data_IF_049872340224
#
_entry.id   IF_049872340224
#
_cell.length_a   1.000
_cell.length_b   1.000
_cell.length_c   1.000
_cell.angle_alpha   90.00
_cell.angle_beta   90.00
_cell.angle_gamma   90.00
#
_symmetry.space_group_name_H-M   'P 1'
#
loop_
_entity.id
_entity.type
_entity.pdbx_description
1 polymer ?
#
# COMPACT_ATOMS: atom_id res chain seq x y z
N UNK A 1 -3.18 64.89 11.48
CA UNK A 1 -2.59 63.65 12.08
C UNK A 1 -1.59 63.04 11.84
N UNK A 2 -0.10 62.96 12.85
CA UNK A 2 0.99 61.99 12.08
C UNK A 2 0.74 61.09 11.03
N UNK A 3 1.67 60.77 10.34
CA UNK A 3 1.61 60.31 9.34
C UNK A 3 1.30 59.02 9.44
N UNK A 4 0.17 58.08 8.76
CA UNK A 4 -0.31 57.27 9.20
C UNK A 4 0.34 55.96 8.27
N UNK A 5 0.72 54.92 8.54
CA UNK A 5 1.60 53.56 7.91
C UNK A 5 0.90 53.38 6.45
N UNK A 6 1.49 53.64 5.67
CA UNK A 6 1.06 52.93 4.40
C UNK A 6 0.27 51.16 4.79
N UNK A 7 -0.20 51.05 4.09
CA UNK A 7 -1.01 49.37 3.93
C UNK A 7 0.40 48.58 4.41
N UNK A 8 1.68 48.60 3.48
CA UNK A 8 2.69 47.81 3.32
C UNK A 8 3.40 47.95 4.94
N UNK A 9 3.61 48.95 5.16
CA UNK A 9 4.48 49.13 6.72
C UNK A 9 3.71 49.18 7.49
N UNK A 10 2.35 48.99 7.84
CA UNK A 10 1.23 48.67 8.88
C UNK A 10 1.44 47.01 8.87
N UNK A 11 1.23 46.39 7.92
CA UNK A 11 1.48 44.65 7.40
C UNK A 11 2.97 44.30 8.13
N UNK A 12 4.21 45.06 8.00
CA UNK A 12 5.50 44.74 8.39
C UNK A 12 5.03 44.74 9.69
N UNK A 13 5.15 46.05 10.76
CA UNK A 13 4.78 46.31 12.02
C UNK A 13 4.21 45.59 12.71
N UNK A 14 2.93 44.88 12.14
CA UNK A 14 1.94 43.51 12.95
C UNK A 14 2.32 42.28 12.39
N UNK A 15 3.30 42.20 11.73
CA UNK A 15 4.32 41.18 11.58
C UNK A 15 5.06 41.01 12.60
N UNK A 16 6.16 41.66 12.89
CA UNK A 16 6.90 42.00 13.97
C UNK A 16 6.17 41.77 15.78
N UNK A 17 5.26 42.46 15.60
CA UNK A 17 4.36 42.51 16.63
C UNK A 17 4.41 41.49 17.42
N UNK A 18 3.86 40.81 16.25
CA UNK A 18 2.80 38.89 16.63
C UNK A 18 4.25 37.88 16.58
N UNK A 19 4.90 38.40 15.81
CA UNK A 19 6.49 37.41 15.71
C UNK A 19 7.13 37.54 16.99
N UNK A 20 6.93 38.35 18.02
CA UNK A 20 7.56 38.66 19.45
C UNK A 20 6.45 38.37 20.31
N UNK A 21 5.55 38.07 20.28
CA UNK A 21 4.25 37.35 21.07
C UNK A 21 4.29 35.99 20.65
N UNK A 22 4.84 35.54 19.92
CA UNK A 22 4.32 34.07 19.28
C UNK A 22 5.54 33.51 18.93
N UNK A 23 6.43 33.30 19.80
CA UNK A 23 8.09 32.94 19.62
C UNK A 23 7.66 31.33 19.55
N UNK A 24 8.10 31.01 17.71
CA UNK A 24 8.30 29.40 17.55
C UNK A 24 9.23 29.11 18.21
N UNK A 25 9.05 27.48 18.76
CA UNK A 25 9.41 26.81 19.18
C UNK A 25 10.18 26.03 18.43
N UNK A 26 11.69 25.64 18.29
CA UNK A 26 12.13 24.62 17.22
C UNK A 26 12.11 23.35 18.14
N UNK A 27 11.03 21.96 17.00
CA UNK A 27 11.08 21.15 17.06
C UNK A 27 12.41 20.09 17.10
N UNK A 28 13.38 20.02 18.08
CA UNK A 28 14.27 18.88 17.35
C UNK A 28 13.48 17.33 17.26
N UNK A 29 14.04 17.25 16.32
CA UNK A 29 14.03 15.67 16.00
C UNK A 29 14.97 14.84 16.63
N UNK A 30 15.03 13.71 17.43
CA UNK A 30 15.81 12.29 17.29
C UNK A 30 16.04 11.59 16.19
N UNK A 31 17.00 11.15 15.96
CA UNK A 31 17.45 10.14 14.74
C UNK A 31 16.42 8.92 14.99
N UNK A 32 15.64 8.38 13.80
CA UNK A 32 15.51 7.39 13.69
C UNK A 32 13.95 7.33 14.74
N UNK A 33 13.77 8.33 15.06
CA UNK A 33 12.23 8.77 16.32
C UNK A 33 10.51 8.72 15.54
N UNK A 34 10.57 9.31 14.58
CA UNK A 34 9.72 9.39 13.40
C UNK A 34 9.68 9.43 11.96
N UNK A 35 8.82 8.50 11.27
CA UNK A 35 8.02 8.27 9.95
C UNK A 35 7.03 8.71 9.94
N UNK A 36 7.06 9.82 9.16
CA UNK A 36 5.84 10.54 8.54
C UNK A 36 5.16 10.15 7.24
N UNK A 37 3.89 10.02 7.20
CA UNK A 37 3.50 9.21 6.24
C UNK A 37 2.42 9.82 5.74
N UNK A 38 2.28 10.43 4.21
CA UNK A 38 1.19 11.29 3.37
C UNK A 38 0.68 10.36 2.09
N UNK A 39 -0.32 11.20 1.65
CA UNK A 39 -0.51 10.48 0.73
C UNK A 39 -0.89 11.77 -0.72
N UNK A 40 0.03 11.62 -1.61
CA UNK A 40 -0.06 13.03 -2.04
C UNK A 40 -1.27 13.29 -3.04
N UNK A 41 -2.29 14.45 -3.15
CA UNK A 41 -3.63 15.10 -3.54
C UNK A 41 -3.97 14.22 -4.89
N UNK A 42 -2.64 14.38 -5.90
CA UNK A 42 -3.05 14.04 -7.23
C UNK A 42 -2.38 12.37 -7.55
N UNK A 43 -3.09 11.85 -8.52
CA UNK A 43 -2.72 10.62 -8.63
C UNK A 43 -1.82 10.19 -9.98
N UNK A 44 -0.92 9.89 -10.07
CA UNK A 44 -0.03 8.95 -11.32
C UNK A 44 -1.10 8.21 -11.98
N UNK A 45 -0.78 7.64 -13.20
CA UNK A 45 -1.50 6.81 -14.34
C UNK A 45 -0.50 6.15 -15.16
N UNK A 46 -0.89 4.60 -15.08
CA UNK A 46 -0.58 3.94 -16.04
C UNK A 46 -1.66 3.01 -16.85
N UNK A 47 -1.32 2.86 -18.53
CA UNK A 47 -2.18 2.37 -19.37
C UNK A 47 -2.56 1.06 -19.05
N UNK A 48 -3.32 0.26 -18.95
CA UNK A 48 -3.38 -1.58 -19.09
C UNK A 48 -2.81 -1.23 -20.43
N UNK A 49 -2.26 -2.68 -20.83
CA UNK A 49 -1.66 -2.98 -22.03
C UNK A 49 -3.06 -4.06 -22.67
N UNK A 50 -3.54 -4.85 -21.82
CA UNK A 50 -4.97 -5.47 -21.86
C UNK A 50 -6.20 -4.90 -22.40
N UNK A 51 -6.38 -3.72 -22.10
CA UNK A 51 -8.07 -3.35 -21.90
C UNK A 51 -7.60 -1.46 -22.39
N UNK A 52 -6.30 -1.01 -22.72
CA UNK A 52 -5.73 0.38 -23.25
C UNK A 52 -6.70 1.37 -22.06
N UNK A 53 -7.46 0.74 -20.95
CA UNK A 53 -7.73 2.13 -19.97
C UNK A 53 -6.53 2.03 -19.43
N UNK A 54 -6.91 3.71 -18.65
CA UNK A 54 -5.81 4.59 -17.77
C UNK A 54 -6.30 4.21 -16.66
N UNK A 55 -5.54 3.55 -15.92
CA UNK A 55 -5.26 3.15 -14.54
C UNK A 55 -4.60 4.10 -13.81
N UNK A 56 -5.65 5.13 -13.09
CA UNK A 56 -4.96 5.56 -11.99
C UNK A 56 -4.59 5.64 -10.39
N UNK A 57 -3.12 5.71 -10.24
CA UNK A 57 -2.66 5.37 -8.92
C UNK A 57 -2.38 6.20 -7.85
N UNK A 58 -2.55 5.85 -6.52
CA UNK A 58 -2.34 7.01 -5.32
C UNK A 58 -1.27 7.06 -5.27
N UNK A 59 -0.42 7.70 -4.93
CA UNK A 59 1.16 7.90 -4.46
C UNK A 59 1.84 7.97 -3.23
N UNK A 60 1.83 7.31 -2.28
CA UNK A 60 2.37 7.26 -0.97
C UNK A 60 4.19 7.89 -0.77
N UNK A 61 3.53 8.74 0.17
CA UNK A 61 5.09 9.72 0.73
C UNK A 61 5.08 9.33 2.02
N UNK A 62 6.71 9.10 2.13
CA UNK A 62 7.12 9.38 3.18
C UNK A 62 8.27 9.91 3.65
N UNK A 63 8.61 10.51 4.44
CA UNK A 63 9.91 10.91 5.09
C UNK A 63 10.17 10.41 6.91
N UNK A 64 11.82 10.65 6.56
CA UNK A 64 12.61 10.22 8.39
C UNK A 64 12.13 11.73 8.21
N UNK A 65 11.69 12.17 9.62
CA UNK A 65 11.76 13.07 10.25
C UNK A 65 13.12 13.68 10.63
N UNK A 66 14.00 13.34 10.92
CA UNK A 66 15.44 14.27 11.13
C UNK A 66 16.07 14.37 9.87
N UNK A 67 16.13 13.63 8.56
CA UNK A 67 16.97 13.76 8.01
C UNK A 67 16.38 14.40 6.49
N UNK A 68 15.17 14.08 6.50
CA UNK A 68 14.34 14.34 5.48
C UNK A 68 14.55 13.39 4.28
N UNK A 69 15.14 12.12 4.58
CA UNK A 69 15.29 10.99 3.66
C UNK A 69 13.76 10.22 3.54
N UNK A 70 13.64 10.50 2.16
CA UNK A 70 12.03 10.61 1.56
C UNK A 70 12.21 8.85 0.63
N UNK A 71 10.99 8.61 0.98
CA UNK A 71 10.20 7.45 0.07
C UNK A 71 8.94 7.48 -0.92
N UNK A 72 8.98 7.17 -2.19
CA UNK A 72 7.49 7.51 -2.87
C UNK A 72 7.18 5.94 -3.60
N UNK A 73 5.95 5.64 -3.60
CA UNK A 73 5.54 5.07 -4.66
C UNK A 73 4.01 4.84 -4.53
N UNK A 74 3.58 4.23 -6.08
CA UNK A 74 2.18 4.36 -6.17
C UNK A 74 2.08 3.01 -5.98
N UNK A 75 -0.05 3.11 -5.66
CA UNK A 75 -0.35 1.94 -5.20
C UNK A 75 -1.65 2.14 -5.86
N UNK A 76 -2.56 1.12 -5.99
CA UNK A 76 -3.77 1.96 -6.39
C UNK A 76 -4.98 2.30 -6.08
N UNK A 77 -5.28 2.09 -4.32
CA UNK A 77 -6.12 2.71 -3.97
C UNK A 77 -5.37 3.07 -2.22
N UNK A 78 -5.66 4.05 -1.57
CA UNK A 78 -5.48 3.92 -0.05
C UNK A 78 -6.63 3.10 0.52
N UNK A 79 -6.79 1.98 0.25
CA UNK A 79 -7.36 0.83 1.04
C UNK A 79 -6.23 0.63 2.71
N UNK A 80 -6.33 -0.29 3.54
CA UNK A 80 -5.41 -0.51 4.38
C UNK A 80 -4.58 -1.54 3.70
N UNK A 81 -4.87 -2.29 2.83
CA UNK A 81 -4.00 -3.04 2.08
C UNK A 81 -2.70 -2.59 1.77
N UNK A 82 -3.22 -1.37 0.46
CA UNK A 82 -2.29 -0.73 -0.08
C UNK A 82 -1.51 0.08 0.69
N UNK A 83 -2.22 0.78 1.73
CA UNK A 83 -0.87 1.88 2.59
C UNK A 83 0.25 0.14 3.49
N UNK A 84 -0.26 -0.62 4.33
CA UNK A 84 0.44 -2.00 4.49
C UNK A 84 1.37 -1.99 3.54
N UNK A 85 1.20 -2.42 2.78
CA UNK A 85 1.99 -2.80 1.48
C UNK A 85 3.44 -1.86 1.49
N UNK A 86 2.67 -0.58 1.12
CA UNK A 86 3.38 0.56 0.83
C UNK A 86 4.42 1.05 1.99
N UNK A 87 4.15 0.69 3.29
CA UNK A 87 4.31 0.91 4.30
C UNK A 87 5.75 0.01 5.08
N UNK A 88 5.75 -1.35 4.15
CA UNK A 88 6.59 -2.21 4.51
C UNK A 88 7.64 -2.43 3.08
N UNK A 89 7.23 -1.81 2.12
CA UNK A 89 7.95 -1.49 0.95
C UNK A 89 9.64 -0.35 1.15
N UNK A 90 8.61 0.31 2.15
CA UNK A 90 9.59 1.64 2.42
C UNK A 90 10.23 1.05 3.97
N UNK A 91 9.84 0.47 5.12
CA UNK A 91 10.71 -0.34 5.90
C UNK A 91 12.31 -1.21 5.43
N UNK A 92 11.58 -2.05 4.39
CA UNK A 92 12.54 -2.39 3.72
C UNK A 92 13.73 -1.59 2.72
N UNK A 93 13.38 -0.20 2.28
CA UNK A 93 13.89 0.52 1.40
C UNK A 93 14.78 1.13 2.29
N UNK A 94 14.22 2.01 3.46
CA UNK A 94 15.38 2.19 4.72
C UNK A 94 16.04 1.39 5.05
N UNK A 95 16.10 0.00 5.42
CA UNK A 95 16.60 -1.39 5.79
C UNK A 95 16.55 -1.41 7.13
N UNK A 96 15.30 -0.71 8.04
CA UNK A 96 15.26 -0.68 9.44
C UNK A 96 13.94 0.03 9.60
N UNK A 97 13.66 -0.44 11.32
CA UNK A 97 12.44 0.14 11.68
C UNK A 97 12.60 1.62 12.62
N UNK A 98 11.54 2.53 12.29
CA UNK A 98 11.59 4.04 13.40
C UNK A 98 11.05 3.38 14.23
N UNK A 99 11.29 4.52 15.78
CA UNK A 99 9.88 4.28 16.86
C UNK A 99 9.27 4.17 16.37
N UNK A 100 8.57 5.41 16.18
CA UNK A 100 7.36 6.02 15.95
C UNK A 100 6.83 5.98 13.95
N UNK A 101 5.63 5.42 13.94
CA UNK A 101 4.92 5.40 12.23
C UNK A 101 3.85 6.90 12.62
N UNK A 102 4.46 8.04 11.95
CA UNK A 102 2.67 9.49 11.50
C UNK A 102 2.21 9.31 10.66
N UNK A 103 1.21 8.35 10.56
CA UNK A 103 0.26 8.77 9.42
C UNK A 103 -0.49 10.34 9.43
N UNK A 104 -0.38 10.47 8.66
CA UNK A 104 -1.76 12.29 8.82
C UNK A 104 -3.07 11.79 8.47
N UNK A 105 -3.86 11.74 9.20
CA UNK A 105 -5.20 11.55 9.29
C UNK A 105 -5.76 10.60 7.93
N UNK A 106 -5.03 9.54 8.01
CA UNK A 106 -5.37 9.10 6.81
C UNK A 106 -6.69 7.93 7.49
N UNK A 107 -7.77 7.64 6.88
CA UNK A 107 -9.23 6.87 7.15
C UNK A 107 -8.84 5.56 7.53
N UNK A 108 -7.91 4.89 6.47
CA UNK A 108 -7.19 3.81 7.04
C UNK A 108 -6.87 3.59 7.96
N UNK A 109 -5.99 4.15 8.50
CA UNK A 109 -5.05 3.94 9.22
C UNK A 109 -5.80 4.53 10.56
N UNK A 110 -7.07 5.35 10.56
CA UNK A 110 -7.79 5.81 11.77
C UNK A 110 -9.03 5.22 11.61
N UNK A 111 -9.82 4.75 12.78
CA UNK A 111 -11.18 4.03 12.66
C UNK A 111 -11.95 4.93 12.70
N UNK A 112 -11.64 6.14 13.74
CA UNK A 112 -12.29 6.88 14.66
C UNK A 112 -10.66 8.50 14.83
N UNK A 113 -11.26 9.30 14.54
CA UNK A 113 -10.50 10.72 15.05
C UNK A 113 -11.24 10.96 16.24
N UNK A 114 -10.67 11.32 17.26
CA UNK A 114 -10.61 11.68 18.51
C UNK A 114 -9.12 12.38 18.67
N UNK A 115 -9.78 13.58 18.90
CA UNK A 115 -8.34 14.68 19.46
C UNK A 115 -7.50 14.33 20.43
N UNK A 116 -8.24 13.55 21.67
CA UNK A 116 -7.21 12.80 22.87
C UNK A 116 -6.87 11.01 22.54
N UNK A 117 -7.86 10.37 21.83
CA UNK A 117 -7.52 9.08 21.51
C UNK A 117 -7.86 8.50 20.44
N UNK A 118 -7.31 8.42 19.22
CA UNK A 118 -7.53 8.11 17.95
C UNK A 118 -8.09 6.09 17.78
N UNK A 119 -8.46 6.07 17.37
CA UNK A 119 -9.01 4.51 17.11
C UNK A 119 -8.17 4.19 16.23
N UNK A 120 -6.93 3.58 16.03
CA UNK A 120 -6.19 3.06 15.23
C UNK A 120 -6.54 1.56 14.09
N UNK A 121 -6.83 1.73 13.42
CA UNK A 121 -6.93 0.34 12.43
C UNK A 121 -6.36 -1.20 13.18
N UNK A 122 -6.97 -1.91 13.36
CA UNK A 122 -6.52 -3.19 14.09
C UNK A 122 -5.12 -3.57 13.33
N UNK A 123 -5.07 -3.61 11.67
CA UNK A 123 -4.01 -4.63 10.85
C UNK A 123 -2.92 -3.99 11.18
N UNK A 124 -3.02 -2.32 11.14
CA UNK A 124 -1.87 -1.67 11.43
C UNK A 124 -1.50 -1.50 12.96
N UNK A 125 -2.24 -1.88 13.66
CA UNK A 125 -1.62 -1.99 15.49
C UNK A 125 -1.10 -3.01 15.26
N UNK A 126 -1.24 -4.60 14.42
CA UNK A 126 -0.64 -6.19 14.44
C UNK A 126 0.52 -5.60 13.36
N UNK A 127 0.87 -4.75 12.53
CA UNK A 127 1.95 -5.09 12.07
C UNK A 127 2.69 -3.43 13.25
N UNK A 128 2.68 -2.73 13.61
CA UNK A 128 2.86 -2.10 14.47
C UNK A 128 3.74 -3.22 15.44
N UNK A 129 3.45 -4.08 16.52
CA UNK A 129 3.44 -5.05 17.04
C UNK A 129 4.74 -5.60 16.16
N UNK A 130 4.10 -6.67 15.27
CA UNK A 130 4.99 -7.36 14.64
C UNK A 130 6.74 -6.63 14.10
N UNK A 131 6.48 -5.82 13.87
CA UNK A 131 8.03 -4.81 13.72
C UNK A 131 8.63 -3.70 14.91
N UNK A 132 7.69 -3.72 15.28
CA UNK A 132 8.27 -3.00 17.35
C UNK A 132 8.15 -1.36 17.07
N UNK A 133 7.46 -0.92 15.88
CA UNK A 133 7.16 0.61 16.12
C UNK A 133 5.74 0.96 16.76
N UNK A 134 5.77 2.15 17.36
CA UNK A 134 4.14 2.82 17.83
C UNK A 134 3.57 3.36 16.74
N UNK A 135 2.12 3.84 16.61
CA UNK A 135 1.60 4.38 15.88
C UNK A 135 1.02 5.56 16.33
N UNK A 136 1.32 6.55 15.74
CA UNK A 136 1.18 7.80 16.71
C UNK A 136 0.65 9.30 15.73
N UNK A 137 -1.15 8.88 15.25
CA UNK A 137 -1.09 9.99 14.19
C UNK A 137 -0.74 11.48 14.42
N UNK A 138 -1.40 11.90 13.44
CA UNK A 138 -1.03 13.20 13.41
C UNK A 138 -2.13 14.14 14.67
N UNK A 139 -1.83 15.55 15.43
CA UNK A 139 -2.73 15.59 16.35
C UNK A 139 -3.42 16.38 15.86
N UNK A 140 -5.18 16.57 15.81
CA UNK A 140 -5.96 17.24 14.91
C UNK A 140 -5.51 18.68 15.53
N UNK A 141 -5.49 19.81 14.28
CA UNK A 141 -5.46 20.82 14.69
C UNK A 141 -4.09 21.54 15.45
N UNK A 142 -3.00 20.91 14.83
CA UNK A 142 -1.45 21.35 15.17
C UNK A 142 -0.68 21.25 13.72
N UNK A 143 -0.47 22.35 12.75
CA UNK A 143 -0.24 22.43 11.20
C UNK A 143 0.95 22.22 11.45
N UNK A 144 1.96 22.54 12.35
CA UNK A 144 3.54 22.25 12.85
C UNK A 144 3.77 20.98 12.77
N UNK A 145 2.66 19.75 13.32
CA UNK A 145 3.17 18.65 13.74
C UNK A 145 3.29 18.02 11.74
N UNK A 146 3.01 18.50 11.04
CA UNK A 146 2.29 17.91 9.58
C UNK A 146 3.71 18.57 8.77
N UNK A 147 3.66 20.19 8.95
CA UNK A 147 4.10 20.82 7.54
C UNK A 147 5.87 20.36 6.98
N UNK A 148 6.20 19.69 7.96
CA UNK A 148 7.44 18.72 7.31
C UNK A 148 6.83 17.80 6.44
N UNK A 149 6.35 16.73 6.17
CA UNK A 149 5.46 15.85 5.51
C UNK A 149 4.56 16.33 4.29
N UNK A 150 4.19 17.92 4.34
CA UNK A 150 3.22 18.54 3.61
C UNK A 150 4.42 19.06 2.62
N UNK A 151 5.77 19.15 3.51
CA UNK A 151 6.80 20.13 2.92
C UNK A 151 7.49 19.16 1.52
N UNK A 152 7.49 17.84 2.12
CA UNK A 152 7.55 16.37 1.33
C UNK A 152 6.83 16.41 0.30
N UNK A 153 5.57 16.52 0.58
CA UNK A 153 4.52 16.14 -0.34
C UNK A 153 5.14 17.17 -1.78
N UNK A 154 4.83 18.62 -1.28
CA UNK A 154 5.47 19.50 -2.56
C UNK A 154 6.40 19.01 -2.68
N UNK A 155 7.45 18.52 -2.21
CA UNK A 155 8.87 18.30 -3.51
C UNK A 155 8.47 16.92 -3.82
N UNK A 156 8.06 16.11 -3.82
CA UNK A 156 7.59 14.70 -4.50
C UNK A 156 6.72 15.36 -5.90
N UNK A 157 5.86 16.68 -5.63
CA UNK A 157 5.23 17.02 -6.76
C UNK A 157 6.35 17.76 -7.93
N UNK A 158 7.41 18.60 -7.20
CA UNK A 158 8.38 18.97 -8.54
C UNK A 158 9.21 18.13 -8.99
N UNK A 159 9.76 17.13 -8.05
CA UNK A 159 10.42 16.34 -8.44
C UNK A 159 10.16 14.83 -9.11
N UNK A 160 8.96 14.37 -9.12
CA UNK A 160 8.42 13.51 -9.36
C UNK A 160 7.54 13.70 -10.48
N UNK A 161 6.14 14.25 -9.89
CA UNK A 161 5.50 14.49 -11.07
C UNK A 161 5.52 15.15 -12.20
N UNK A 162 6.21 16.70 -12.08
CA UNK A 162 6.84 17.52 -12.92
C UNK A 162 7.46 16.36 -14.05
N UNK A 163 8.44 15.04 -13.68
CA UNK A 163 9.17 14.74 -14.28
C UNK A 163 7.95 13.48 -15.41
N UNK A 164 7.57 12.76 -15.00
CA UNK A 164 6.56 11.37 -14.96
C UNK A 164 5.01 12.31 -15.41
N UNK A 165 4.44 12.76 -15.35
CA UNK A 165 3.09 13.64 -15.97
C UNK A 165 2.97 13.17 -17.24
N UNK A 166 4.54 13.48 -18.44
CA UNK A 166 4.06 13.62 -19.33
C UNK A 166 4.93 12.05 -19.99
N UNK A 167 5.26 11.21 -19.67
CA UNK A 167 5.35 9.99 -19.53
C UNK A 167 4.81 8.75 -19.80
N UNK A 168 4.41 7.83 -20.30
CA UNK A 168 3.43 6.52 -21.17
C UNK A 168 4.25 5.60 -19.91
N UNK A 169 3.47 5.24 -19.02
CA UNK A 169 3.55 3.99 -18.26
C UNK A 169 2.73 2.45 -18.65
N UNK A 170 3.15 1.20 -18.87
CA UNK A 170 2.55 -0.09 -18.57
C UNK A 170 1.88 -0.52 -18.05
N UNK A 171 2.41 -0.51 -16.77
CA UNK A 171 2.40 -1.05 -15.98
C UNK A 171 2.57 -0.24 -14.30
N UNK A 172 1.98 -0.91 -13.04
CA UNK A 172 2.46 -0.47 -11.87
C UNK A 172 3.87 -0.68 -11.48
N UNK A 173 4.41 -1.33 -11.66
CA UNK A 173 6.08 -1.92 -11.40
C UNK A 173 6.84 -0.81 -12.62
N UNK A 174 6.46 -0.27 -13.88
CA UNK A 174 6.84 0.59 -14.54
C UNK A 174 7.03 1.44 -13.88
N UNK A 175 5.90 2.00 -13.43
CA UNK A 175 5.41 3.33 -13.08
C UNK A 175 6.41 3.60 -11.55
N UNK A 176 6.35 2.36 -11.02
CA UNK A 176 7.02 2.43 -9.49
C UNK A 176 8.36 2.62 -9.26
N UNK A 177 9.02 1.77 -10.55
CA UNK A 177 10.62 1.81 -11.00
C UNK A 177 11.15 3.59 -11.60
N UNK A 178 10.15 4.12 -12.31
CA UNK A 178 10.34 5.33 -12.46
C UNK A 178 10.65 6.59 -11.26
N UNK A 179 9.66 5.83 -10.09
CA UNK A 179 9.13 7.21 -9.34
C UNK A 179 10.78 6.80 -8.37
N UNK A 180 10.75 5.39 -7.93
CA UNK A 180 12.00 5.00 -7.69
C UNK A 180 12.91 5.75 -7.54
N UNK A 181 13.22 6.00 -9.33
CA UNK A 181 14.84 6.43 -9.20
C UNK A 181 14.55 7.77 -9.74
N UNK A 182 13.34 8.78 -9.58
CA UNK A 182 13.37 10.07 -9.36
C UNK A 182 13.71 10.33 -7.25
N UNK A 183 13.29 9.58 -7.07
CA UNK A 183 13.30 9.68 -5.51
C UNK A 183 14.95 9.64 -4.84
N UNK A 184 15.22 8.18 -5.90
CA UNK A 184 16.65 8.11 -5.86
C UNK A 184 17.95 9.67 -5.96
N UNK A 185 17.63 10.30 -6.95
CA UNK A 185 17.83 11.16 -7.33
C UNK A 185 17.68 12.59 -6.54
N UNK A 186 16.33 12.23 -5.80
CA UNK A 186 16.32 13.54 -4.91
C UNK A 186 16.55 13.13 -3.79
N UNK A 187 16.91 12.29 -3.41
CA UNK A 187 18.12 11.85 -2.05
C UNK A 187 19.17 12.35 -2.23
N UNK A 188 19.89 11.93 -3.23
CA UNK A 188 21.10 12.39 -3.47
C UNK A 188 21.23 13.53 -3.69
N UNK A 189 19.74 14.91 -4.22
CA UNK A 189 20.63 16.15 -4.81
C UNK A 189 20.64 16.57 -3.59
N UNK A 190 21.76 17.55 -3.10
CA UNK A 190 22.43 18.69 -2.36
C UNK A 190 21.17 19.24 -1.63
N UNK A 191 20.99 19.30 -0.72
CA UNK A 191 20.20 20.20 0.13
C UNK A 191 20.24 21.50 0.01
N UNK A 192 19.54 22.45 -0.13
CA UNK A 192 19.07 24.18 -0.59
C UNK A 192 20.35 24.44 0.92
N UNK A 193 20.98 25.17 1.29
CA UNK A 193 21.87 25.98 2.43
C UNK A 193 22.47 24.80 2.83
N UNK A 194 22.74 23.20 2.95
CA UNK A 194 23.22 22.88 3.49
C UNK A 194 24.64 22.25 2.35
N UNK A 195 25.70 21.49 3.03
CA UNK A 195 26.51 21.28 2.28
C UNK A 195 26.27 19.50 1.70
N UNK A 196 25.69 18.82 2.35
CA UNK A 196 25.29 17.37 2.33
C UNK A 196 23.97 17.13 1.60
N UNK A 197 23.91 15.87 1.23
CA UNK A 197 22.69 15.37 0.55
C UNK A 197 21.70 15.03 1.73
N UNK A 198 20.42 14.52 1.07
CA UNK A 198 19.38 13.81 2.08
C UNK A 198 20.14 12.29 2.59
N UNK A 199 20.27 11.51 1.43
CA UNK A 199 21.25 10.20 1.47
C UNK A 199 22.56 10.08 2.29
N UNK A 200 23.45 11.10 2.64
CA UNK A 200 24.47 10.74 3.21
C UNK A 200 24.08 11.34 4.85
N UNK A 201 23.41 12.45 4.57
CA UNK A 201 22.51 12.39 6.43
C UNK A 201 21.96 11.11 6.87
N UNK A 202 21.09 10.47 5.97
CA UNK A 202 20.22 9.37 6.61
C UNK A 202 21.65 7.91 6.69
N UNK A 203 22.28 7.59 6.14
CA UNK A 203 23.43 7.02 6.37
C UNK A 203 23.83 7.23 7.24
N UNK A 204 24.80 8.49 7.73
CA UNK A 204 25.52 8.45 9.23
C UNK A 204 24.93 9.07 10.23
N UNK A 205 23.42 9.21 10.02
CA UNK A 205 22.53 9.98 11.19
C UNK A 205 22.09 9.00 11.64
N UNK A 206 20.90 8.83 11.07
CA UNK A 206 19.56 7.98 11.09
C UNK A 206 19.98 6.51 11.00
N UNK A 207 20.18 5.78 9.89
CA UNK A 207 20.53 4.26 9.66
C UNK A 207 20.85 3.65 10.92
N UNK A 208 21.86 3.92 11.53
CA UNK A 208 22.51 3.08 12.86
C UNK A 208 21.49 3.05 14.14
N UNK A 209 20.54 4.45 14.21
CA UNK A 209 19.39 3.97 15.10
C UNK A 209 18.25 3.43 14.73
N UNK A 210 18.02 2.75 13.29
CA UNK A 210 16.58 2.23 13.20
C UNK A 210 17.02 0.54 13.82
N UNK A 211 16.07 0.70 14.13
CA UNK A 211 16.07 -0.86 14.75
C UNK A 211 16.24 -2.13 13.81
N UNK A 212 16.62 -3.37 13.84
CA UNK A 212 16.39 -4.30 13.03
C UNK A 212 14.92 -4.56 12.39
N UNK A 213 14.97 -5.05 10.87
CA UNK A 213 13.74 -5.64 10.38
C UNK A 213 13.50 -7.15 10.88
N UNK A 214 12.25 -7.33 11.02
CA UNK A 214 11.87 -9.05 10.97
C UNK A 214 12.23 -9.68 10.18
N UNK A 215 12.96 -10.50 10.96
CA UNK A 215 12.89 -11.96 9.87
C UNK A 215 11.90 -12.69 8.62
N UNK A 216 10.91 -12.47 9.24
CA UNK A 216 9.74 -12.82 8.73
C UNK A 216 8.71 -11.37 7.98
N UNK A 217 8.42 -11.30 6.81
CA UNK A 217 7.78 -10.03 6.87
C UNK A 217 5.97 -10.10 6.80
N UNK A 218 5.95 -8.62 7.37
CA UNK A 218 4.31 -8.98 8.00
C UNK A 218 3.69 -9.23 6.55
N UNK A 219 2.42 -10.08 6.94
CA UNK A 219 1.34 -10.36 5.79
C UNK A 219 0.29 -9.94 6.62
N UNK A 220 -0.49 -9.83 5.67
CA UNK A 220 -2.01 -9.72 6.10
C UNK A 220 -3.27 -10.74 6.10
N UNK A 221 -3.56 -10.60 7.00
CA UNK A 221 -4.44 -12.13 6.94
C UNK A 221 -5.60 -11.19 7.03
N UNK A 222 -6.59 -11.50 6.39
CA UNK A 222 -8.12 -11.25 6.44
C UNK A 222 -8.98 -12.72 6.89
N UNK A 223 -10.01 -12.85 7.36
CA UNK A 223 -10.77 -13.79 7.87
C UNK A 223 -12.34 -13.79 7.09
N UNK A 224 -12.81 -14.77 6.35
CA UNK A 224 -14.35 -14.91 6.28
C UNK A 224 -14.72 -16.26 6.43
N UNK A 225 -16.27 -16.51 6.97
CA UNK A 225 -17.04 -17.45 6.80
C UNK A 225 -17.62 -17.61 5.64
N UNK A 226 -17.23 -18.20 4.57
CA UNK A 226 -18.34 -18.85 3.68
C UNK A 226 -18.75 -20.21 3.36
N UNK A 227 -19.88 -20.45 2.68
CA UNK A 227 -21.04 -21.43 2.50
C UNK A 227 -20.39 -21.86 0.85
N UNK A 228 -20.06 -22.98 0.83
CA UNK A 228 -19.99 -23.71 -0.23
C UNK A 228 -21.07 -23.84 -1.23
N UNK A 229 -20.95 -23.37 -2.43
CA UNK A 229 -22.03 -23.91 -3.08
C UNK A 229 -22.46 -24.50 -4.11
N UNK A 230 -23.20 -25.09 -4.59
CA UNK A 230 -23.23 -25.97 -5.49
C UNK A 230 -22.17 -26.80 -6.82
N UNK A 231 -22.07 -25.70 -7.04
CA UNK A 231 -21.07 -25.85 -8.03
C UNK A 231 -19.41 -25.78 -7.50
N UNK A 232 -19.44 -26.77 -6.51
CA UNK A 232 -18.65 -26.75 -5.75
C UNK A 232 -17.12 -25.47 -5.77
N UNK A 233 -17.69 -24.15 -5.34
CA UNK A 233 -16.92 -22.81 -5.45
C UNK A 233 -17.61 -22.62 -4.10
N UNK A 234 -16.28 -21.83 -3.48
CA UNK A 234 -16.72 -20.46 -2.59
C UNK A 234 -16.56 -18.88 -3.41
N UNK A 235 -17.58 -18.13 -3.11
CA UNK A 235 -17.46 -16.57 -3.35
C UNK A 235 -16.94 -15.90 -2.56
N UNK A 236 -15.06 -15.44 -3.10
CA UNK A 236 -15.15 -14.26 -2.29
C UNK A 236 -15.66 -12.71 -3.02
N UNK A 237 -16.41 -12.08 -2.19
CA UNK A 237 -17.25 -10.70 -2.17
C UNK A 237 -16.39 -9.63 -2.55
N UNK A 238 -14.65 -9.77 -1.98
CA UNK A 238 -14.01 -8.62 -1.87
C UNK A 238 -13.74 -8.83 -2.87
N UNK A 239 -13.11 -9.89 -3.79
CA UNK A 239 -12.68 -9.77 -5.13
C UNK A 239 -13.43 -9.71 -6.08
N UNK A 240 -14.64 -10.45 -5.69
CA UNK A 240 -15.69 -10.51 -6.63
C UNK A 240 -15.45 -11.83 -7.60
N UNK A 241 -14.68 -12.87 -7.07
CA UNK A 241 -13.69 -14.11 -7.28
C UNK A 241 -14.41 -15.45 -7.17
N UNK A 242 -14.54 -16.73 -7.79
CA UNK A 242 -14.69 -17.86 -7.10
C UNK A 242 -13.59 -18.69 -7.67
N UNK A 243 -13.19 -19.46 -6.09
CA UNK A 243 -13.06 -20.79 -5.79
C UNK A 243 -13.06 -22.07 -5.31
N UNK A 244 -12.34 -22.68 -6.52
CA UNK A 244 -13.12 -23.87 -6.28
C UNK A 244 -12.42 -24.78 -4.66
N UNK A 245 -13.32 -25.44 -3.97
CA UNK A 245 -13.08 -26.67 -3.24
C UNK A 245 -13.64 -27.93 -3.34
N UNK A 246 -12.64 -29.02 -3.03
CA UNK A 246 -13.08 -30.60 -3.10
C UNK A 246 -14.95 -30.98 -3.01
N UNK A 247 -15.27 -31.03 -4.35
CA UNK A 247 -16.98 -31.13 -4.11
C UNK A 247 -17.63 -31.83 -2.99
N UNK A 248 -16.77 -32.89 -2.23
CA UNK A 248 -17.26 -33.66 -0.70
C UNK A 248 -17.59 -32.18 0.30
N UNK A 249 -16.91 -30.66 -0.04
CA UNK A 249 -17.35 -29.97 0.92
C UNK A 249 -18.39 -29.16 0.32
N UNK A 250 -19.38 -29.49 -0.36
CA UNK A 250 -20.45 -28.83 -0.93
C UNK A 250 -21.53 -28.34 0.05
N UNK A 251 -22.12 -27.51 0.15
CA UNK A 251 -23.03 -27.31 1.65
C UNK A 251 -22.52 -26.58 2.49
N UNK A 252 -21.24 -27.19 2.96
CA UNK A 252 -20.36 -27.15 3.99
C UNK A 252 -19.89 -25.58 4.38
N UNK A 253 -20.32 -25.04 5.96
CA UNK A 253 -19.60 -24.09 6.02
C UNK A 253 -17.98 -23.61 6.19
N UNK A 254 -16.75 -23.22 5.22
CA UNK A 254 -15.28 -23.14 5.65
C UNK A 254 -15.22 -21.70 5.71
N UNK A 255 -13.65 -21.73 6.92
CA UNK A 255 -12.94 -20.87 6.97
C UNK A 255 -12.21 -20.52 6.17
N UNK A 256 -11.96 -19.29 5.44
CA UNK A 256 -11.17 -18.15 4.22
C UNK A 256 -10.21 -17.38 4.60
N UNK A 257 -8.99 -17.82 4.83
CA UNK A 257 -8.29 -17.13 5.72
C UNK A 257 -6.98 -16.27 3.87
N UNK A 258 -7.28 -15.53 3.78
CA UNK A 258 -6.65 -14.73 2.56
C UNK A 258 -5.72 -14.04 3.24
N UNK A 259 -4.77 -13.38 1.95
CA UNK A 259 -3.24 -12.41 1.81
C UNK A 259 -3.87 -11.97 0.38
N UNK A 260 -2.39 -10.95 0.68
CA UNK A 260 -2.43 -9.97 -0.74
C UNK A 260 -2.36 -11.39 -2.03
N UNK A 261 -1.97 -12.83 -1.47
CA UNK A 261 -1.51 -13.31 -3.36
C UNK A 261 -2.11 -14.24 -3.21
N UNK A 262 -2.62 -15.10 -1.34
CA UNK A 262 -3.02 -16.05 -1.53
C UNK A 262 -4.30 -16.30 -0.87
N UNK A 263 -4.78 -17.65 -1.32
CA UNK A 263 -6.49 -17.75 -0.77
C UNK A 263 -6.50 -19.27 0.11
N UNK A 264 -6.41 -19.40 1.25
CA UNK A 264 -6.83 -20.09 2.04
C UNK A 264 -7.95 -21.25 2.51
N UNK A 265 -8.19 -22.20 2.37
CA UNK A 265 -9.77 -22.42 2.51
C UNK A 265 -9.42 -23.68 3.25
N UNK A 266 -10.53 -23.63 4.49
CA UNK A 266 -10.45 -24.32 5.56
C UNK A 266 -11.67 -25.27 5.98
N UNK A 267 -11.32 -26.55 5.84
CA UNK A 267 -13.09 -27.36 6.60
C UNK A 267 -12.60 -28.05 7.75
N UNK A 268 -13.30 -28.13 8.36
CA UNK A 268 -13.27 -28.68 9.69
C UNK A 268 -12.69 -30.19 9.86
N UNK A 269 -11.31 -30.44 10.03
CA UNK A 269 -10.67 -31.77 10.41
C UNK A 269 -9.85 -32.18 8.53
N UNK A 270 -10.15 -31.41 7.73
CA UNK A 270 -9.44 -31.58 6.20
C UNK A 270 -8.38 -31.06 6.25
N UNK A 271 -7.68 -30.90 5.35
CA UNK A 271 -6.42 -30.53 4.50
C UNK A 271 -6.60 -29.19 4.18
N UNK A 272 -5.77 -28.64 4.69
CA UNK A 272 -6.02 -26.53 3.23
C UNK A 272 -6.37 -26.85 2.32
N UNK A 273 -7.20 -25.98 1.23
CA UNK A 273 -7.09 -25.68 0.26
C UNK A 273 -6.23 -24.30 0.20
N UNK A 274 -5.22 -24.55 -1.20
CA UNK A 274 -4.70 -22.82 -1.35
C UNK A 274 -4.86 -22.56 -2.85
N UNK A 275 -5.21 -21.38 -2.93
CA UNK A 275 -5.40 -20.88 -4.30
C UNK A 275 -4.55 -19.08 -4.42
N UNK A 276 -4.25 -19.40 -5.44
CA UNK A 276 -3.36 -18.30 -5.95
C UNK A 276 -4.57 -17.33 -5.97
N UNK A 277 -4.77 -15.69 -5.46
CA UNK A 277 -5.30 -14.83 -5.47
C UNK A 277 -5.69 -14.43 -6.79
N UNK A 278 -7.04 -14.07 -7.40
CA UNK A 278 -7.44 -13.25 -8.55
C UNK A 278 -8.10 -12.15 -8.25
N UNK A 279 -7.95 -11.13 -9.33
CA UNK A 279 -8.55 -10.08 -8.61
C UNK A 279 -9.62 -10.16 -10.10
N UNK A 280 -9.84 -10.52 -11.02
CA UNK A 280 -10.85 -11.17 -12.22
C UNK A 280 -12.39 -11.28 -11.72
N UNK A 281 -13.13 -10.28 -11.92
CA UNK A 281 -14.30 -10.28 -11.16
C UNK A 281 -15.00 -10.82 -11.78
N UNK A 282 -16.28 -11.80 -11.53
CA UNK A 282 -16.92 -13.22 -12.19
C UNK A 282 -16.19 -14.25 -13.06
N UNK A 283 -14.62 -14.11 -12.25
CA UNK A 283 -13.66 -15.10 -12.99
C UNK A 283 -13.81 -16.84 -11.59
N UNK A 284 -13.53 -17.68 -12.31
CA UNK A 284 -13.49 -18.84 -11.76
C UNK A 284 -11.85 -19.24 -11.59
N UNK A 285 -11.35 -19.60 -10.11
CA UNK A 285 -10.38 -20.26 -10.54
C UNK A 285 -10.97 -21.44 -9.83
N UNK A 286 -10.57 -22.59 -10.70
CA UNK A 286 -10.91 -24.19 -10.49
C UNK A 286 -9.41 -25.09 -10.44
N UNK A 287 -9.30 -25.89 -9.45
CA UNK A 287 -8.39 -26.63 -9.83
C UNK A 287 -9.34 -28.31 -9.56
N UNK A 288 -8.50 -28.88 -11.03
CA UNK A 288 -8.81 -30.28 -11.29
C UNK A 288 -9.99 -31.40 -9.97
N UNK A 289 -8.73 -31.48 -9.34
CA UNK A 289 -8.89 -32.75 -8.19
C UNK A 289 -9.86 -31.81 -7.77
N UNK A 290 -10.58 -30.73 -7.64
CA UNK A 290 -11.36 -30.70 -6.99
C UNK A 290 -13.04 -30.88 -7.19
N UNK A 291 -12.74 -31.57 -8.68
CA UNK A 291 -14.17 -31.75 -9.36
C UNK A 291 -14.51 -33.19 -9.18
N UNK A 292 -15.62 -33.64 -9.39
CA UNK A 292 -16.14 -34.96 -9.08
C UNK A 292 -15.14 -35.46 -10.61
N UNK A 293 -15.86 -37.39 -10.57
CA UNK A 293 -15.21 -37.81 -11.73
C UNK A 293 -15.67 -37.60 -12.91
N UNK A 294 -16.67 -37.29 -13.03
CA UNK A 294 -17.61 -37.07 -13.90
C UNK A 294 -17.51 -35.56 -14.42
N UNK A 295 -17.46 -34.47 -13.84
CA UNK A 295 -16.94 -33.65 -14.30
C UNK A 295 -15.43 -33.71 -14.51
N UNK A 296 -14.38 -33.61 -14.29
CA UNK A 296 -13.18 -34.28 -14.53
C UNK A 296 -12.84 -34.98 -16.09
N UNK A 297 -13.57 -35.75 -16.08
CA UNK A 297 -14.05 -36.86 -17.61
C UNK A 297 -14.51 -35.62 -18.49
N UNK A 298 -15.15 -34.49 -18.22
CA UNK A 298 -15.83 -33.86 -19.20
C UNK A 298 -14.89 -32.51 -19.38
N UNK A 299 -13.95 -32.24 -18.61
CA UNK A 299 -12.73 -31.45 -19.15
C UNK A 299 -11.74 -32.51 -19.99
N UNK A 300 -11.87 -33.88 -19.53
CA UNK A 300 -10.65 -34.11 -20.50
C UNK A 300 -11.08 -34.65 -22.02
N UNK A 301 -12.44 -34.44 -22.46
CA UNK A 301 -12.73 -34.12 -23.62
C UNK A 301 -12.57 -33.46 -24.21
N UNK A 302 -10.60 -33.78 -25.12
CA UNK A 302 -10.34 -33.21 -26.34
C UNK A 302 -11.41 -33.13 -27.40
N UNK A 303 -10.54 -32.78 -28.53
CA UNK A 303 -11.09 -33.12 -29.55
C UNK A 303 -10.38 -34.64 -30.34
N UNK A 304 -9.73 -34.34 -30.07
CA UNK A 304 -8.88 -36.06 -29.70
C UNK A 304 -9.37 -37.07 -29.38
N UNK A 305 -9.79 -37.05 -28.07
CA UNK A 305 -10.98 -37.64 -27.29
C UNK A 305 -12.26 -38.51 -28.23
N UNK A 306 -12.73 -37.15 -28.86
CA UNK A 306 -14.05 -37.22 -29.57
C UNK A 306 -13.47 -38.19 -31.17
N UNK A 307 -12.57 -37.75 -31.72
CA UNK A 307 -11.91 -38.58 -32.68
C UNK A 307 -11.67 -40.16 -32.34
N UNK A 308 -11.04 -40.12 -31.05
CA UNK A 308 -10.36 -41.85 -31.03
C UNK A 308 -12.10 -42.49 -30.72
N UNK A 309 -12.98 -41.73 -29.82
CA UNK A 309 -14.23 -42.42 -29.42
C UNK A 309 -14.96 -42.59 -30.74
N UNK A 310 -15.21 -42.08 -31.89
CA UNK A 310 -15.64 -42.38 -33.21
C UNK A 310 -14.89 -43.33 -33.71
N UNK A 311 -13.68 -43.49 -34.12
CA UNK A 311 -12.52 -44.73 -34.44
C UNK A 311 -12.90 -45.89 -33.56
N UNK A 312 -13.33 -45.91 -32.61
CA UNK A 312 -13.59 -47.11 -31.42
C UNK A 312 -14.90 -47.38 -32.20
N UNK A 313 -16.13 -46.61 -32.74
CA UNK A 313 -17.23 -46.85 -32.89
C UNK A 313 -17.22 -47.49 -34.65
N UNK A 314 -16.47 -46.85 -35.20
CA UNK A 314 -17.09 -46.92 -36.24
C UNK A 314 -15.64 -46.43 -37.47
N UNK A 315 -14.82 -47.24 -38.17
CA UNK A 315 -13.48 -46.77 -39.36
C UNK A 315 -14.11 -46.08 -39.83
N UNK A 316 -14.74 -45.12 -40.52
CA UNK A 316 -15.61 -44.18 -41.62
C UNK A 316 -16.27 -43.28 -40.70
N UNK A 317 -16.15 -43.19 -38.97
CA UNK A 317 -16.35 -42.02 -38.46
C UNK A 317 -14.96 -41.24 -37.76
N UNK A 318 -13.78 -42.19 -37.85
CA UNK A 318 -12.52 -41.24 -37.00
C UNK A 318 -11.52 -40.36 -38.55
#
# INVERSE_FOLDING_TARGET
>A
YPACYGYSHFCYHLSQHHASRHPGMVLISEPADKLLIDFAGDTLAYVDPATGELINCQVFVECLKHTDYSFAMAVHTQSVDDFIFALQCCLFHIGGVPVQVVPDNFKAAVVRANRYEPTINQVLQDMGNHYGFAITPARVGKPKDKAQVEDQVKLVYQRVYAKLRKKMFHSLSELNMAISQCMLEHNQTRMQQHPYTREERFLSLEKPFLKPLAAIPFEIRFYATLKVAKNNHIYLGRDKHYYSVPYQWIGWEVKVIYTHTMVSIYASGQQAVNHLRSFKQGGYTTQKDHLCSTHQHYLDRSPDYYINLAKRKSEVLG
#
